data_IF_204961773326
#
_entry.id   IF_204961773326
#
_cell.length_a   1.000
_cell.length_b   1.000
_cell.length_c   1.000
_cell.angle_alpha   90.00
_cell.angle_beta   90.00
_cell.angle_gamma   90.00
#
_symmetry.space_group_name_H-M   'P 1'
#
loop_
_entity.id
_entity.type
_entity.pdbx_description
1 polymer ?
#
# COMPACT_ATOMS: atom_id res chain seq x y z
N UNK A 1 60.95 -50.21 45.22
CA UNK A 1 61.30 -49.26 43.58
C UNK A 1 59.16 -48.80 43.18
N UNK A 2 59.13 -48.21 43.25
CA UNK A 2 57.42 -47.06 42.93
C UNK A 2 57.66 -46.87 41.57
N UNK A 3 57.24 -47.45 40.99
CA UNK A 3 56.64 -46.75 39.61
C UNK A 3 55.83 -45.34 39.84
N UNK A 4 55.95 -44.59 39.46
CA UNK A 4 54.78 -43.68 38.81
C UNK A 4 54.53 -43.82 37.82
N UNK A 5 53.20 -43.96 37.81
CA UNK A 5 52.22 -43.94 36.61
C UNK A 5 51.68 -42.54 36.55
N UNK A 6 52.34 -41.53 35.61
CA UNK A 6 51.08 -40.28 35.46
C UNK A 6 49.94 -40.15 35.13
N UNK A 7 48.59 -40.10 36.11
CA UNK A 7 47.51 -39.93 35.02
C UNK A 7 47.65 -38.88 34.27
N UNK A 8 46.65 -38.63 32.96
CA UNK A 8 46.64 -38.25 32.07
C UNK A 8 45.00 -37.67 32.22
N UNK A 9 44.64 -36.45 31.99
CA UNK A 9 43.25 -36.32 32.24
C UNK A 9 42.31 -36.60 30.92
N UNK A 10 41.66 -37.00 31.22
CA UNK A 10 40.77 -37.79 29.81
C UNK A 10 39.94 -36.29 29.55
N UNK A 11 40.30 -35.98 28.23
CA UNK A 11 39.50 -35.21 27.08
C UNK A 11 38.35 -35.34 27.35
N UNK A 12 36.99 -34.79 27.72
CA UNK A 12 35.82 -34.99 27.49
C UNK A 12 35.97 -34.38 25.83
N UNK A 13 34.86 -35.08 25.11
CA UNK A 13 34.44 -34.76 24.04
C UNK A 13 32.62 -33.61 24.40
N UNK A 14 33.07 -32.83 24.00
CA UNK A 14 31.58 -31.99 23.57
C UNK A 14 30.92 -32.37 22.39
N UNK A 15 29.88 -33.48 22.77
CA UNK A 15 28.98 -34.18 22.26
C UNK A 15 28.55 -32.64 20.74
N UNK A 16 29.06 -32.92 19.61
CA UNK A 16 28.54 -31.73 18.75
C UNK A 16 27.05 -32.17 18.37
N UNK A 17 26.59 -30.80 18.89
CA UNK A 17 25.10 -31.00 18.33
C UNK A 17 25.14 -31.15 17.14
N UNK A 18 24.93 -32.09 16.13
CA UNK A 18 24.38 -32.10 14.82
C UNK A 18 23.37 -31.28 14.58
N UNK A 19 23.48 -29.84 14.43
CA UNK A 19 22.40 -28.99 13.82
C UNK A 19 22.03 -29.48 12.49
N UNK A 20 20.75 -29.65 12.60
CA UNK A 20 20.00 -30.59 11.66
C UNK A 20 19.95 -29.40 10.12
N UNK A 21 20.67 -29.81 9.28
CA UNK A 21 20.77 -28.59 8.18
C UNK A 21 19.84 -28.30 7.61
N UNK A 22 18.71 -29.55 7.67
CA UNK A 22 17.39 -29.19 7.20
C UNK A 22 16.18 -28.38 7.88
N UNK A 23 16.92 -28.77 9.57
CA UNK A 23 15.85 -27.54 10.57
C UNK A 23 16.39 -26.27 9.95
N UNK A 24 17.88 -25.81 9.92
CA UNK A 24 18.52 -24.77 9.80
C UNK A 24 18.11 -24.06 8.36
N UNK A 25 17.92 -24.76 7.36
CA UNK A 25 17.45 -23.96 5.79
C UNK A 25 15.84 -24.14 6.17
N UNK A 26 15.06 -24.58 6.53
CA UNK A 26 13.65 -24.20 6.93
C UNK A 26 13.55 -23.02 7.75
N UNK A 27 14.18 -22.68 8.36
CA UNK A 27 14.43 -21.34 9.41
C UNK A 27 14.84 -20.28 8.52
N UNK A 28 15.67 -20.50 7.52
CA UNK A 28 16.16 -19.03 6.77
C UNK A 28 15.42 -19.13 5.50
N UNK A 29 14.34 -20.24 5.51
CA UNK A 29 13.48 -19.77 3.89
C UNK A 29 11.67 -19.14 4.40
N UNK A 30 11.60 -19.45 5.94
CA UNK A 30 10.35 -18.60 6.55
C UNK A 30 10.60 -17.29 6.82
N UNK A 31 11.91 -17.06 7.07
CA UNK A 31 12.34 -15.88 7.55
C UNK A 31 12.57 -15.06 6.25
N UNK A 32 13.04 -15.75 5.26
CA UNK A 32 12.88 -15.09 3.48
C UNK A 32 11.75 -15.12 3.47
N UNK A 33 10.58 -15.33 3.42
CA UNK A 33 9.05 -15.71 2.93
C UNK A 33 8.78 -14.27 4.13
N UNK A 34 8.49 -14.22 5.19
CA UNK A 34 8.16 -13.36 5.94
C UNK A 34 8.45 -11.86 5.84
N UNK A 35 10.11 -12.07 5.42
CA UNK A 35 10.52 -10.68 5.15
C UNK A 35 9.74 -9.90 3.27
N UNK A 36 10.56 -11.37 2.60
CA UNK A 36 9.34 -10.80 1.68
C UNK A 36 8.35 -10.07 0.96
N UNK A 37 7.43 -10.78 2.38
CA UNK A 37 6.25 -10.96 2.65
C UNK A 37 5.76 -9.37 2.30
N UNK A 38 6.66 -8.81 3.90
CA UNK A 38 6.52 -7.56 4.44
C UNK A 38 7.00 -6.39 3.02
N UNK A 39 7.78 -6.50 2.66
CA UNK A 39 8.26 -5.43 1.74
C UNK A 39 7.07 -5.39 0.94
N UNK A 40 6.68 -6.77 -0.01
CA UNK A 40 5.72 -6.38 -0.90
C UNK A 40 4.54 -5.92 -0.25
N UNK A 41 3.93 -6.25 0.84
CA UNK A 41 2.50 -5.71 1.42
C UNK A 41 2.95 -3.78 1.17
N UNK A 42 4.24 -3.52 2.27
CA UNK A 42 4.33 -2.00 2.25
C UNK A 42 4.46 -1.26 0.77
N UNK A 43 4.76 -1.96 0.08
CA UNK A 43 5.20 -1.39 -1.69
C UNK A 43 3.84 -1.37 -2.05
N UNK A 44 2.64 -2.43 -1.53
CA UNK A 44 1.77 -2.44 -2.39
C UNK A 44 0.42 -1.42 -1.63
N UNK A 45 1.17 -1.41 -0.32
CA UNK A 45 0.17 -0.01 0.46
C UNK A 45 0.66 1.33 -0.34
N UNK A 46 1.63 1.15 0.14
CA UNK A 46 2.58 2.59 -0.59
C UNK A 46 2.05 2.92 -2.12
N UNK A 47 1.80 2.25 -2.74
CA UNK A 47 1.10 2.30 -4.82
C UNK A 47 -0.21 2.66 -4.51
N UNK A 48 -0.71 1.76 -3.60
CA UNK A 48 -1.91 1.80 -3.34
C UNK A 48 -2.58 3.16 -2.79
N UNK A 49 -1.83 3.53 -1.95
CA UNK A 49 -1.55 5.16 -1.16
C UNK A 49 -2.07 6.61 -2.12
N UNK A 50 -0.71 6.14 -2.89
CA UNK A 50 -0.70 7.11 -4.45
C UNK A 50 -2.13 6.85 -5.56
N UNK A 51 -2.70 5.61 -5.84
CA UNK A 51 -3.91 5.47 -6.81
C UNK A 51 -4.84 5.95 -5.91
N UNK A 52 -5.31 6.52 -4.57
CA UNK A 52 -6.47 6.46 -3.93
C UNK A 52 -6.25 8.24 -3.73
N UNK A 53 -5.03 8.75 -3.96
CA UNK A 53 -4.54 10.30 -4.10
C UNK A 53 -4.96 10.50 -5.27
N UNK A 54 -5.02 9.71 -6.30
CA UNK A 54 -4.95 10.43 -7.82
C UNK A 54 -6.96 10.26 -8.19
N UNK A 55 -7.21 9.03 -7.46
CA UNK A 55 -9.02 9.07 -7.00
C UNK A 55 -9.81 9.98 -6.97
N UNK A 56 -8.81 10.42 -5.33
CA UNK A 56 -9.72 11.85 -4.71
C UNK A 56 -9.57 13.15 -5.50
N UNK A 57 -8.16 13.39 -6.35
CA UNK A 57 -7.89 14.10 -6.74
C UNK A 57 -8.83 14.30 -8.02
N UNK A 58 -9.63 13.13 -8.69
CA UNK A 58 -10.38 12.89 -10.06
C UNK A 58 -11.89 13.57 -8.96
N UNK A 59 -12.45 12.66 -8.23
CA UNK A 59 -13.41 13.31 -7.34
C UNK A 59 -13.30 14.75 -7.60
N UNK A 60 -12.42 15.27 -7.09
CA UNK A 60 -12.03 17.05 -6.96
C UNK A 60 -12.53 17.48 -8.12
N UNK A 61 -11.72 17.23 -8.96
CA UNK A 61 -11.67 17.51 -10.56
C UNK A 61 -13.39 17.20 -10.69
N UNK A 62 -13.93 16.36 -11.16
CA UNK A 62 -15.31 16.27 -11.29
C UNK A 62 -16.29 17.32 -10.80
N UNK A 63 -15.88 17.64 -9.65
CA UNK A 63 -16.94 18.33 -8.84
C UNK A 63 -16.66 19.95 -9.14
N UNK A 64 -15.05 20.31 -9.02
CA UNK A 64 -14.69 21.69 -9.18
C UNK A 64 -14.10 22.20 -10.60
N UNK A 65 -14.19 21.24 -11.75
CA UNK A 65 -13.74 21.37 -12.87
C UNK A 65 -12.69 21.18 -13.38
N UNK A 66 -12.03 21.36 -14.47
CA UNK A 66 -10.60 20.86 -14.90
C UNK A 66 -9.76 21.73 -14.36
N UNK A 67 -8.17 21.44 -14.40
CA UNK A 67 -7.29 22.37 -13.86
C UNK A 67 -7.56 23.93 -14.36
N UNK A 68 -7.61 23.68 -15.99
CA UNK A 68 -7.34 24.65 -16.94
C UNK A 68 -8.84 25.47 -17.20
N UNK A 69 -9.57 24.37 -16.58
CA UNK A 69 -11.20 24.96 -17.04
C UNK A 69 -12.36 24.90 -15.65
N UNK A 70 -11.82 25.77 -14.80
CA UNK A 70 -12.07 25.56 -12.84
C UNK A 70 -13.89 25.84 -13.37
N UNK A 71 -15.16 25.16 -12.52
CA UNK A 71 -16.14 25.66 -12.51
C UNK A 71 -16.18 26.34 -11.72
N UNK A 72 -17.05 27.48 -11.87
CA UNK A 72 -17.85 28.66 -11.14
C UNK A 72 -18.34 28.76 -9.87
N UNK A 73 -17.98 29.20 -8.76
CA UNK A 73 -18.84 29.00 -7.26
C UNK A 73 -17.86 27.97 -6.42
N UNK A 74 -16.62 27.09 -7.22
CA UNK A 74 -15.65 26.38 -6.79
C UNK A 74 -14.65 26.56 -6.70
N UNK A 75 -13.90 26.85 -5.62
CA UNK A 75 -12.46 27.27 -5.18
C UNK A 75 -11.57 25.86 -4.61
N UNK A 76 -10.73 25.86 -5.61
CA UNK A 76 -9.72 24.67 -5.69
C UNK A 76 -8.59 25.10 -4.09
N UNK A 77 -8.06 24.36 -3.23
CA UNK A 77 -7.41 24.53 -1.95
C UNK A 77 -6.35 23.80 -2.28
N UNK A 78 -5.38 24.01 -0.96
CA UNK A 78 -4.27 22.92 -1.17
C UNK A 78 -5.20 21.23 -0.76
N UNK A 79 -3.99 20.73 -0.46
CA UNK A 79 -4.37 19.23 0.77
C UNK A 79 -3.92 19.13 1.93
N UNK A 80 -4.70 18.20 2.30
CA UNK A 80 -4.86 17.45 3.59
C UNK A 80 -4.05 16.42 4.03
N UNK A 81 -3.51 16.59 4.93
CA UNK A 81 -2.81 15.33 5.48
C UNK A 81 -4.12 14.42 6.24
N UNK A 82 -4.18 13.15 5.69
CA UNK A 82 -5.83 12.04 6.04
C UNK A 82 -4.60 11.00 6.12
N UNK A 83 -5.77 9.38 6.57
CA UNK A 83 -5.44 8.45 6.59
C UNK A 83 -6.73 7.65 6.10
N UNK A 84 -6.69 6.65 5.57
CA UNK A 84 -7.53 5.90 4.97
C UNK A 84 -6.85 4.24 4.88
N UNK A 85 -8.19 3.07 4.91
CA UNK A 85 -7.60 1.92 4.69
C UNK A 85 -7.64 1.30 3.23
N UNK A 86 -6.86 0.48 3.58
CA UNK A 86 -5.86 0.15 1.56
C UNK A 86 -5.66 -1.65 2.34
N UNK A 87 -6.28 -2.42 1.60
CA UNK A 87 -6.43 -3.88 1.44
C UNK A 87 -6.13 -4.53 3.33
N UNK A 88 -7.52 -4.03 4.57
CA UNK A 88 -7.11 -4.09 5.56
C UNK A 88 -6.08 -3.62 6.52
N UNK A 89 -5.09 -3.01 5.28
CA UNK A 89 -4.08 -1.82 5.89
C UNK A 89 -4.41 -0.21 6.05
N UNK A 90 -3.94 0.22 7.35
CA UNK A 90 -4.36 1.49 7.23
C UNK A 90 -3.07 2.56 6.49
N UNK A 91 -3.12 3.26 5.54
CA UNK A 91 -2.55 3.84 4.68
C UNK A 91 -2.41 5.74 5.54
N UNK A 92 -1.18 6.43 5.29
CA UNK A 92 -1.71 7.78 4.92
C UNK A 92 -1.70 8.73 3.64
N UNK A 93 -2.41 9.39 3.08
CA UNK A 93 -2.86 10.11 2.28
C UNK A 93 -3.02 11.95 2.17
N UNK A 94 -2.76 12.29 1.00
CA UNK A 94 -3.12 13.71 0.77
C UNK A 94 -4.92 13.83 -0.07
N UNK A 95 -5.40 14.22 1.51
CA UNK A 95 -6.59 14.80 0.60
C UNK A 95 -6.70 16.22 -0.19
N UNK A 96 -7.16 16.37 -0.85
CA UNK A 96 -7.50 17.60 -1.92
C UNK A 96 -8.75 18.29 -1.30
N UNK A 97 -8.69 19.54 -1.05
CA UNK A 97 -9.56 20.33 -0.67
C UNK A 97 -10.28 21.14 -1.33
N UNK A 98 -11.33 20.83 -1.36
CA UNK A 98 -12.21 21.76 -2.41
C UNK A 98 -13.37 22.78 -1.45
N UNK A 99 -13.59 23.88 -1.65
CA UNK A 99 -14.42 24.53 -1.49
C UNK A 99 -15.44 25.15 -2.16
N UNK A 100 -16.82 25.43 -1.44
CA UNK A 100 -17.83 26.11 -2.30
C UNK A 100 -18.34 27.61 -1.83
N UNK A 101 -19.47 28.25 -1.96
CA UNK A 101 -19.83 29.86 -1.60
C UNK A 101 -20.31 29.12 -0.24
N UNK A 102 -20.63 27.73 0.52
CA UNK A 102 -21.51 27.33 1.65
C UNK A 102 -20.01 27.17 2.90
N UNK A 103 -18.85 26.93 2.03
CA UNK A 103 -17.72 26.07 3.35
C UNK A 103 -17.08 25.32 2.24
N UNK A 104 -16.77 23.84 3.08
CA UNK A 104 -15.95 22.94 2.46
C UNK A 104 -16.61 21.43 2.26
N UNK A 105 -16.02 21.44 1.16
CA UNK A 105 -17.03 20.20 0.09
C UNK A 105 -16.34 18.91 0.76
N UNK A 106 -17.18 18.43 1.04
CA UNK A 106 -16.65 16.84 2.05
C UNK A 106 -16.45 16.12 0.69
N UNK A 107 -15.18 15.23 0.36
CA UNK A 107 -15.41 13.87 -0.66
C UNK A 107 -16.08 12.67 -0.03
N UNK A 108 -16.83 12.62 -0.56
CA UNK A 108 -17.36 10.89 -0.52
C UNK A 108 -17.00 9.89 -0.55
N UNK A 109 -15.58 9.71 -1.48
CA UNK A 109 -14.76 8.86 -1.67
C UNK A 109 -13.83 8.43 -0.25
N UNK A 110 -13.17 10.06 -0.22
CA UNK A 110 -12.50 9.78 1.48
C UNK A 110 -13.43 9.46 2.70
N UNK A 111 -14.88 9.77 2.73
CA UNK A 111 -15.51 9.58 3.70
C UNK A 111 -15.99 7.93 3.81
N UNK A 112 -16.12 7.32 2.53
CA UNK A 112 -15.81 5.89 2.33
C UNK A 112 -14.15 5.25 2.14
N UNK A 113 -13.64 5.82 2.26
CA UNK A 113 -12.26 5.00 2.04
C UNK A 113 -12.16 5.12 3.95
N UNK A 114 -12.89 5.81 4.61
CA UNK A 114 -12.80 4.83 5.82
C UNK A 114 -12.97 3.75 6.65
N UNK A 115 -13.99 3.24 5.78
CA UNK A 115 -14.19 1.69 5.95
C UNK A 115 -12.61 0.74 5.81
N UNK A 116 -12.99 0.04 6.44
CA UNK A 116 -11.40 -1.34 6.42
C UNK A 116 -12.10 -2.05 5.14
N UNK A 117 -13.24 -2.01 4.60
CA UNK A 117 -14.01 -3.07 3.35
C UNK A 117 -13.73 -2.65 1.96
N UNK A 118 -14.04 -0.94 2.54
CA UNK A 118 -13.90 -0.18 1.12
C UNK A 118 -12.92 -0.07 0.45
N UNK A 119 -11.64 -0.76 0.00
CA UNK A 119 -10.82 -0.91 -0.37
C UNK A 119 -9.87 -2.58 -0.24
N UNK A 120 -11.10 -2.96 -0.89
CA UNK A 120 -9.78 -4.71 -1.16
C UNK A 120 -8.79 -5.17 -1.11
N UNK A 121 -8.19 -6.15 -1.02
CA UNK A 121 -6.49 -6.30 -1.97
C UNK A 121 -7.13 -7.03 -2.91
N UNK A 122 -7.97 -7.57 -3.57
CA UNK A 122 -8.76 -7.99 -5.06
C UNK A 122 -8.39 -6.40 -5.51
N UNK A 123 -9.27 -5.52 -5.18
CA UNK A 123 -9.52 -4.35 -5.69
C UNK A 123 -8.12 -3.80 -6.11
N UNK A 124 -7.17 -3.55 -5.14
CA UNK A 124 -6.05 -2.75 -5.31
C UNK A 124 -5.11 -3.86 -6.16
N UNK A 125 -4.98 -5.24 -6.21
CA UNK A 125 -4.19 -6.09 -7.23
C UNK A 125 -4.57 -6.04 -8.59
N UNK A 126 -6.17 -5.49 -8.88
CA UNK A 126 -6.51 -5.36 -9.86
C UNK A 126 -6.53 -3.92 -10.38
N UNK A 127 -6.52 -2.64 -9.90
CA UNK A 127 -5.97 -1.70 -10.30
C UNK A 127 -4.26 -1.37 -10.63
N UNK A 128 -3.31 -2.37 -9.52
CA UNK A 128 -1.84 -2.32 -10.13
C UNK A 128 -1.57 -3.02 -11.14
N UNK A 129 -2.05 -4.31 -10.92
CA UNK A 129 -1.95 -5.11 -12.72
C UNK A 129 -2.71 -4.12 -14.03
N UNK A 130 -3.85 -3.31 -13.38
CA UNK A 130 -3.97 -2.11 -14.96
C UNK A 130 -2.65 -1.35 -15.13
N UNK A 131 -2.32 -0.99 -13.70
CA UNK A 131 -1.23 -0.03 -14.55
C UNK A 131 -0.17 -0.30 -14.61
N UNK A 132 0.11 -1.74 -14.13
CA UNK A 132 1.59 -2.15 -14.77
C UNK A 132 1.69 -2.52 -16.48
N UNK A 133 -0.09 -3.10 -16.76
CA UNK A 133 -0.26 -3.60 -18.09
C UNK A 133 -0.31 -1.91 -18.75
N UNK A 134 -0.31 -0.95 -18.10
CA UNK A 134 -0.88 0.48 -19.16
C UNK A 134 -1.98 0.23 -19.43
N UNK A 135 -3.24 0.02 -18.85
CA UNK A 135 -4.27 -0.10 -19.08
C UNK A 135 -5.37 0.41 -18.31
N UNK A 136 -4.94 1.85 -18.51
CA UNK A 136 -5.28 2.86 -17.15
C UNK A 136 -7.14 3.33 -17.27
N UNK A 137 -7.49 3.01 -18.88
CA UNK A 137 -8.90 2.67 -18.64
C UNK A 137 -9.90 1.58 -18.00
N UNK A 138 -9.38 0.77 -17.89
CA UNK A 138 -9.79 -0.80 -16.77
C UNK A 138 -9.68 -0.31 -15.22
N UNK A 139 -8.12 0.63 -14.95
CA UNK A 139 -8.25 0.96 -13.51
C UNK A 139 -9.02 2.02 -13.56
N UNK A 140 -10.02 3.05 -14.14
CA UNK A 140 -10.88 4.02 -14.29
C UNK A 140 -11.92 3.30 -14.26
N UNK A 141 -12.15 2.12 -14.73
CA UNK A 141 -13.69 1.63 -14.83
C UNK A 141 -13.99 0.94 -13.63
N UNK A 142 -12.77 -0.09 -13.10
CA UNK A 142 -12.47 -0.90 -11.76
C UNK A 142 -12.81 0.12 -10.70
N UNK A 143 -11.99 1.33 -10.41
CA UNK A 143 -12.17 2.15 -9.59
C UNK A 143 -13.43 2.80 -9.53
N UNK A 144 -13.78 3.69 -10.82
CA UNK A 144 -15.00 4.09 -11.03
C UNK A 144 -16.50 2.99 -10.27
N UNK A 145 -16.56 1.80 -10.64
CA UNK A 145 -17.65 0.61 -10.20
C UNK A 145 -17.06 0.86 -8.55
N UNK A 146 -15.87 0.78 -8.06
CA UNK A 146 -15.61 0.59 -6.35
C UNK A 146 -16.30 2.21 -6.16
N UNK A 147 -16.15 3.21 -6.46
CA UNK A 147 -15.88 4.37 -5.98
C UNK A 147 -17.33 5.75 -6.20
N UNK A 148 -17.62 5.25 -7.42
CA UNK A 148 -18.90 6.05 -8.24
C UNK A 148 -17.99 7.13 -9.16
N UNK A 149 -16.80 7.37 -9.12
CA UNK A 149 -15.84 7.81 -10.01
C UNK A 149 -15.87 7.98 -11.71
N UNK A 150 -16.47 8.80 -12.18
CA UNK A 150 -16.09 8.91 -14.12
C UNK A 150 -14.85 8.67 -14.34
N UNK A 151 -14.51 7.94 -15.71
CA UNK A 151 -12.88 8.24 -16.37
C UNK A 151 -12.43 9.28 -16.00
N UNK A 152 -10.87 9.30 -16.34
CA UNK A 152 -9.95 10.40 -16.00
C UNK A 152 -10.23 11.52 -16.61
N UNK A 153 -10.28 12.49 -15.83
CA UNK A 153 -10.35 13.83 -16.70
C UNK A 153 -9.37 14.24 -17.25
N UNK A 154 -9.43 14.45 -18.83
CA UNK A 154 -8.64 14.39 -20.29
C UNK A 154 -7.44 15.01 -20.26
N UNK A 155 -7.37 15.83 -19.56
CA UNK A 155 -6.51 17.16 -19.07
C UNK A 155 -5.57 16.29 -18.43
N UNK A 156 -5.57 15.36 -17.16
CA UNK A 156 -4.55 14.67 -16.48
C UNK A 156 -3.60 13.50 -17.39
N UNK A 157 -4.14 13.14 -18.59
CA UNK A 157 -3.51 12.51 -19.84
C UNK A 157 -2.57 13.14 -21.10
N UNK A 158 -2.76 14.34 -20.75
CA UNK A 158 -1.77 14.97 -21.60
C UNK A 158 -0.76 15.99 -20.70
N UNK A 159 0.10 14.97 -20.52
CA UNK A 159 1.86 15.91 -20.39
C UNK A 159 2.59 15.27 -21.22
#
# INVERSE_FOLDING_TARGET
MMKSTKRTPKLSIVRREEIDISTSVGVVLADLAEQGKSCLDALSREMGARLVEAILLAEREQLGGAAYHPRKGFKKWSSQGGSVYIAGGKAKVRVPRLRDENGEVKSRIYARLKDPDAFSEHLLHACLSGLSGRRYEDVFSTAGEAFGVSGPCRSLIRG
#
